data_IF_932585261593
#
_entry.id   IF_932585261593
#
_cell.length_a   1.000
_cell.length_b   1.000
_cell.length_c   1.000
_cell.angle_alpha   90.00
_cell.angle_beta   90.00
_cell.angle_gamma   90.00
#
_symmetry.space_group_name_H-M   'P 1'
#
loop_
_entity.id
_entity.type
_entity.pdbx_description
1 polymer ?
#
# COMPACT_ATOMS: atom_id res chain seq x y z
N UNK A 1 34.18 4.06 55.64
CA UNK A 1 33.74 2.98 54.49
C UNK A 1 32.81 2.29 54.05
N UNK A 2 31.64 1.84 55.03
CA UNK A 2 31.04 1.34 55.28
C UNK A 2 29.38 2.16 54.85
N UNK A 3 29.44 3.64 54.76
CA UNK A 3 28.01 4.63 54.19
C UNK A 3 28.66 5.33 53.22
N UNK A 4 29.75 4.93 52.62
CA UNK A 4 29.31 5.69 51.38
C UNK A 4 29.42 4.59 49.73
N UNK A 5 29.46 3.33 50.61
CA UNK A 5 28.92 1.93 49.50
C UNK A 5 27.28 2.24 49.50
N UNK A 6 26.76 2.49 50.43
CA UNK A 6 25.05 2.39 50.63
C UNK A 6 24.45 3.49 49.73
N UNK A 7 25.42 5.01 49.51
CA UNK A 7 24.91 5.69 48.43
C UNK A 7 25.06 5.35 47.34
N UNK A 8 25.94 4.74 46.68
CA UNK A 8 26.12 4.83 45.96
C UNK A 8 25.67 3.74 45.19
N UNK A 9 24.97 2.38 45.66
CA UNK A 9 24.30 1.55 45.33
C UNK A 9 22.64 2.44 45.29
N UNK A 10 22.14 2.94 46.10
CA UNK A 10 20.73 3.78 46.03
C UNK A 10 20.92 4.96 44.73
N UNK A 11 22.01 5.68 44.49
CA UNK A 11 22.07 6.06 42.87
C UNK A 11 22.02 5.80 41.56
N UNK A 12 22.81 4.29 41.84
CA UNK A 12 23.07 3.43 40.89
C UNK A 12 21.18 2.55 40.49
N UNK A 13 20.74 2.25 41.61
CA UNK A 13 19.35 1.98 41.71
C UNK A 13 18.20 3.34 41.29
N UNK A 14 18.40 4.65 41.23
CA UNK A 14 17.83 5.55 40.96
C UNK A 14 18.11 5.45 39.84
N UNK A 15 18.88 5.76 39.56
CA UNK A 15 20.07 5.79 37.70
C UNK A 15 19.16 4.65 36.47
N UNK A 16 19.00 3.69 37.38
CA UNK A 16 18.04 2.40 36.70
C UNK A 16 16.86 2.84 36.77
N UNK A 17 16.11 3.28 38.24
CA UNK A 17 14.35 3.53 37.40
C UNK A 17 14.36 4.33 36.78
N UNK A 18 15.01 5.46 36.87
CA UNK A 18 14.94 6.36 35.74
C UNK A 18 15.04 5.99 34.65
N UNK A 19 15.71 5.28 33.94
CA UNK A 19 15.88 4.68 32.57
C UNK A 19 14.40 3.83 32.55
N UNK A 20 14.63 2.66 33.16
CA UNK A 20 13.00 2.14 33.03
C UNK A 20 11.63 2.84 33.17
N UNK A 21 11.66 4.45 33.29
CA UNK A 21 10.53 5.44 33.54
C UNK A 21 10.58 5.87 32.12
N UNK A 22 12.03 5.81 31.35
CA UNK A 22 12.18 6.34 30.41
C UNK A 22 11.82 5.36 28.80
N UNK A 23 11.39 3.93 29.54
CA UNK A 23 10.95 3.71 28.59
C UNK A 23 9.72 2.80 28.77
N UNK A 24 9.18 3.78 29.33
CA UNK A 24 7.15 3.59 29.14
C UNK A 24 7.24 4.65 27.93
N UNK A 25 7.46 3.82 26.61
CA UNK A 25 6.89 4.25 25.77
C UNK A 25 4.70 4.25 25.50
N UNK A 26 4.46 4.75 26.17
CA UNK A 26 2.70 5.03 26.10
C UNK A 26 3.12 4.05 25.11
N UNK A 27 2.31 2.98 24.87
CA UNK A 27 1.85 2.20 23.84
C UNK A 27 0.51 2.42 23.33
N UNK A 28 0.78 3.44 22.55
CA UNK A 28 -0.03 4.23 21.99
C UNK A 28 -0.90 3.24 21.27
N UNK A 29 -2.71 3.02 21.35
CA UNK A 29 -2.58 2.16 20.53
C UNK A 29 -3.18 2.86 19.07
N UNK A 30 -2.89 2.16 18.60
CA UNK A 30 -3.59 2.06 17.16
C UNK A 30 -4.84 3.06 16.57
N UNK A 31 -4.78 4.10 15.89
CA UNK A 31 -6.52 4.90 16.06
C UNK A 31 -7.40 4.22 14.98
N UNK A 32 -6.89 2.62 14.56
CA UNK A 32 -7.70 2.49 14.53
C UNK A 32 -7.66 0.78 14.37
N UNK A 33 -8.28 -0.22 14.54
CA UNK A 33 -8.31 -1.67 14.88
C UNK A 33 -7.38 -2.44 14.04
N UNK A 34 -7.27 -1.88 12.79
CA UNK A 34 -6.68 -2.44 11.49
C UNK A 34 -6.30 -1.50 10.04
N UNK A 35 -5.51 -1.62 9.50
CA UNK A 35 -5.47 -1.19 7.75
C UNK A 35 -5.13 -2.23 7.26
N UNK A 36 -5.53 -2.30 6.24
CA UNK A 36 -5.65 -3.22 5.19
C UNK A 36 -5.23 -2.33 3.74
N UNK A 37 -4.51 -2.68 3.64
CA UNK A 37 -3.72 -1.98 2.06
C UNK A 37 -3.69 -2.80 0.28
N UNK A 38 -4.17 -2.01 -0.55
CA UNK A 38 -4.06 -2.56 -1.76
C UNK A 38 -3.46 -1.39 -2.32
N UNK A 39 -3.17 -1.78 -3.85
CA UNK A 39 -2.21 -0.95 -4.78
C UNK A 39 -1.20 -1.42 -5.23
N UNK A 40 0.00 -0.43 -6.03
CA UNK A 40 0.85 -0.93 -7.06
C UNK A 40 2.24 -0.68 -6.23
N UNK A 41 3.52 -0.70 -6.51
CA UNK A 41 4.76 -0.50 -6.01
C UNK A 41 4.95 0.68 -5.40
N UNK A 42 4.20 1.46 -5.54
CA UNK A 42 4.31 2.59 -3.89
C UNK A 42 4.08 2.32 -3.19
N UNK A 43 2.98 1.22 -2.86
CA UNK A 43 2.19 0.65 -1.87
C UNK A 43 2.98 -1.20 -1.27
N UNK A 44 3.56 -1.60 -2.13
CA UNK A 44 4.45 -3.16 -1.92
C UNK A 44 4.97 -3.04 -0.86
N UNK A 45 5.32 -3.86 -0.17
CA UNK A 45 6.00 -4.17 1.02
C UNK A 45 6.98 -5.94 0.82
N UNK A 46 6.92 -6.37 -0.36
CA UNK A 46 7.35 -7.80 -0.69
C UNK A 46 6.38 -8.69 -1.12
N UNK A 47 5.13 -8.17 -2.15
CA UNK A 47 4.14 -9.69 -2.57
C UNK A 47 4.88 -9.99 -3.91
N UNK A 48 5.18 -9.31 -4.61
CA UNK A 48 6.45 -9.53 -5.79
C UNK A 48 7.42 -10.23 -5.76
N UNK A 49 7.87 -10.42 -4.42
CA UNK A 49 9.66 -10.74 -4.32
C UNK A 49 9.47 -12.36 -4.71
N UNK A 50 8.52 -13.12 -4.67
CA UNK A 50 8.80 -14.80 -4.99
C UNK A 50 7.77 -15.08 -6.12
N UNK A 51 7.04 -13.95 -6.76
CA UNK A 51 6.48 -13.93 -8.24
C UNK A 51 7.72 -14.05 -9.52
N UNK A 52 7.22 -14.94 -10.45
CA UNK A 52 7.92 -14.78 -11.79
C UNK A 52 7.67 -13.50 -12.86
N UNK A 53 8.12 -12.75 -12.39
CA UNK A 53 8.18 -11.04 -12.35
C UNK A 53 9.35 -10.40 -12.63
N UNK A 54 9.55 -9.23 -13.83
CA UNK A 54 10.44 -7.99 -13.60
C UNK A 54 10.01 -7.47 -12.66
N UNK A 55 9.16 -6.65 -11.89
CA UNK A 55 8.63 -5.43 -11.09
C UNK A 55 8.91 -6.33 -10.00
N UNK A 56 10.26 -6.12 -9.04
CA UNK A 56 10.76 -6.46 -7.92
C UNK A 56 11.58 -5.53 -7.09
N UNK A 57 11.62 -5.14 -5.91
CA UNK A 57 12.30 -4.50 -5.38
C UNK A 57 13.18 -5.00 -4.21
N UNK A 58 13.33 -6.48 -4.14
CA UNK A 58 14.12 -7.25 -3.32
C UNK A 58 15.68 -7.69 -3.49
N UNK A 59 16.34 -6.30 -4.12
CA UNK A 59 17.59 -6.18 -4.53
C UNK A 59 18.19 -4.99 -4.35
N UNK A 60 19.25 -4.69 -4.46
CA UNK A 60 20.06 -3.22 -4.51
C UNK A 60 19.69 -2.50 -5.86
N UNK A 61 19.54 -1.29 -5.74
CA UNK A 61 19.42 -0.48 -4.62
C UNK A 61 18.71 -0.14 -3.80
N UNK A 62 17.45 -1.05 -3.54
CA UNK A 62 16.06 -0.48 -3.00
C UNK A 62 16.78 -1.13 -1.58
N UNK A 63 16.38 -0.33 -0.57
CA UNK A 63 16.58 -0.73 1.12
C UNK A 63 17.82 -0.17 1.33
N UNK A 64 18.81 0.67 0.81
CA UNK A 64 19.44 0.89 1.00
C UNK A 64 19.38 1.86 2.57
N UNK A 65 18.49 2.43 3.16
CA UNK A 65 18.28 3.21 3.60
C UNK A 65 17.49 2.89 5.26
N UNK A 66 17.24 1.36 4.82
CA UNK A 66 16.47 -0.15 5.52
C UNK A 66 17.21 -0.61 6.30
N UNK A 67 16.89 -0.21 7.72
CA UNK A 67 18.01 -1.39 8.56
C UNK A 67 17.90 -2.88 7.93
N UNK A 68 16.54 -3.40 7.65
CA UNK A 68 15.99 -4.69 6.97
C UNK A 68 16.66 -4.66 5.50
N UNK A 69 17.49 -3.99 4.66
CA UNK A 69 17.60 -4.11 3.77
C UNK A 69 16.64 -4.03 2.78
N UNK A 70 16.65 -4.90 0.91
CA UNK A 70 15.91 -4.82 0.50
C UNK A 70 14.66 -5.44 0.78
N UNK A 71 13.42 -5.65 1.25
CA UNK A 71 12.27 -5.73 1.65
C UNK A 71 11.70 -6.48 0.29
N UNK A 72 11.47 -5.53 -0.56
CA UNK A 72 10.91 -5.43 -1.90
C UNK A 72 9.79 -4.19 -1.99
N UNK A 73 10.06 -3.36 -1.09
CA UNK A 73 10.02 -1.55 -1.06
C UNK A 73 10.74 -1.24 -2.36
N UNK A 74 9.57 -0.52 -3.12
CA UNK A 74 10.48 0.37 -4.40
C UNK A 74 10.63 1.67 -3.83
N UNK A 75 11.73 1.77 -2.85
CA UNK A 75 11.89 2.78 -2.28
C UNK A 75 13.47 2.55 -1.21
N UNK A 76 14.56 3.48 -0.80
CA UNK A 76 15.32 3.18 -0.47
C UNK A 76 14.85 3.09 1.30
N UNK A 77 14.16 2.74 1.41
CA UNK A 77 13.42 2.84 2.66
C UNK A 77 11.92 2.42 3.20
N UNK A 78 11.03 3.41 3.39
CA UNK A 78 9.75 3.17 4.11
C UNK A 78 8.78 3.69 2.92
N UNK A 79 7.81 3.24 2.59
CA UNK A 79 6.44 3.94 1.95
C UNK A 79 5.66 4.68 2.26
N UNK A 80 4.91 5.89 1.47
CA UNK A 80 3.93 6.64 2.14
C UNK A 80 3.04 5.84 2.80
N UNK A 81 2.88 4.67 2.41
CA UNK A 81 1.69 3.67 3.85
C UNK A 81 2.32 3.26 4.71
N UNK A 82 3.72 3.08 4.90
CA UNK A 82 4.74 2.47 6.34
C UNK A 82 4.64 4.08 6.90
N UNK A 83 4.74 5.24 6.54
CA UNK A 83 4.55 6.40 7.44
C UNK A 83 3.47 6.42 7.87
N UNK A 84 2.27 5.89 7.17
CA UNK A 84 1.14 6.30 7.59
C UNK A 84 0.56 5.40 8.74
N UNK A 85 0.83 4.28 8.13
CA UNK A 85 1.08 3.11 9.40
C UNK A 85 1.80 3.44 10.73
N UNK A 86 2.33 4.59 11.06
CA UNK A 86 3.73 4.65 12.46
C UNK A 86 2.59 6.30 12.24
N UNK A 87 1.83 6.73 11.98
CA UNK A 87 0.96 7.96 12.18
C UNK A 87 -0.03 7.64 13.23
N UNK A 88 -0.54 6.60 12.43
CA UNK A 88 -1.98 5.79 12.63
C UNK A 88 -1.12 5.17 14.30
N UNK A 89 -0.20 4.59 15.01
CA UNK A 89 0.52 4.52 15.69
C UNK A 89 0.12 3.22 16.09
N UNK A 90 0.49 2.13 14.72
CA UNK A 90 1.05 0.88 15.00
C UNK A 90 2.13 0.90 15.33
N UNK A 91 3.12 -0.47 16.14
CA UNK A 91 4.69 -0.66 16.47
C UNK A 91 5.20 -1.31 15.50
N UNK A 92 4.42 -2.13 14.31
CA UNK A 92 5.13 -2.56 13.14
C UNK A 92 4.25 -2.26 12.00
N UNK A 93 5.04 -2.12 11.03
CA UNK A 93 4.62 -2.02 9.51
C UNK A 93 3.64 -3.08 8.82
N UNK A 94 2.42 -3.23 8.66
CA UNK A 94 1.59 -4.34 7.72
C UNK A 94 2.25 -5.08 6.80
N UNK A 95 2.59 -6.31 7.23
CA UNK A 95 2.72 -7.49 6.44
C UNK A 95 2.13 -7.62 5.13
N UNK A 96 3.28 -7.76 4.05
CA UNK A 96 2.80 -8.24 2.93
C UNK A 96 1.71 -9.63 3.35
N UNK A 97 0.74 -9.56 2.14
CA UNK A 97 0.03 -11.09 2.42
C UNK A 97 1.01 -12.27 1.79
N UNK A 98 1.73 -12.22 1.18
CA UNK A 98 2.48 -13.20 0.85
C UNK A 98 3.44 -14.16 2.24
N UNK A 99 3.32 -13.18 2.80
CA UNK A 99 4.02 -13.75 4.34
C UNK A 99 3.28 -13.38 5.74
N UNK A 100 1.55 -13.51 5.73
CA UNK A 100 1.07 -13.14 6.72
C UNK A 100 0.68 -14.12 7.66
N UNK A 101 1.09 -14.05 8.75
CA UNK A 101 0.51 -15.47 10.13
C UNK A 101 -0.56 -14.77 10.25
N UNK A 102 -1.51 -15.60 11.16
CA UNK A 102 -3.16 -15.49 12.13
C UNK A 102 -2.81 -14.14 13.44
N UNK A 103 -1.69 -13.80 13.76
CA UNK A 103 -1.65 -13.17 14.47
C UNK A 103 -1.97 -11.58 13.65
N UNK A 104 -0.98 -11.44 12.89
CA UNK A 104 -0.98 -10.31 11.90
C UNK A 104 -2.48 -9.72 10.99
N UNK A 105 -2.84 -10.66 10.62
CA UNK A 105 -4.45 -10.45 9.91
C UNK A 105 -5.18 -9.94 10.12
N UNK A 106 -5.15 -9.75 12.17
CA UNK A 106 -6.16 -8.88 13.12
C UNK A 106 -5.66 -7.25 12.68
N UNK A 107 -4.80 -6.94 12.36
CA UNK A 107 -4.09 -5.58 12.52
C UNK A 107 -4.02 -5.31 11.21
N UNK A 108 -4.31 -5.92 10.29
CA UNK A 108 -3.79 -5.68 8.73
C UNK A 108 -3.01 -6.73 7.99
N UNK A 109 -3.32 -6.47 6.85
CA UNK A 109 -2.72 -6.95 5.43
C UNK A 109 -2.07 -6.22 4.13
N UNK A 110 -0.99 -6.34 3.87
CA UNK A 110 -1.06 -5.38 2.80
C UNK A 110 -0.73 -6.91 1.35
N UNK A 111 -1.86 -5.73 0.69
CA UNK A 111 -2.28 -6.64 -0.84
C UNK A 111 -1.57 -6.16 -1.97
N UNK A 112 -0.63 -4.96 -2.01
CA UNK A 112 -0.15 -4.26 -2.79
C UNK A 112 0.78 -4.75 -3.51
N UNK A 113 0.79 -4.27 -4.88
CA UNK A 113 1.70 -5.67 -5.92
C UNK A 113 2.01 -4.66 -6.92
N UNK A 114 3.21 -4.97 -7.09
CA UNK A 114 4.25 -3.71 -8.27
C UNK A 114 3.57 -4.52 -9.63
N UNK A 115 3.41 -3.30 -10.44
CA UNK A 115 2.44 -3.73 -12.01
C UNK A 115 1.67 -3.61 -11.87
N UNK A 116 0.57 -3.53 -10.82
CA UNK A 116 -0.80 -3.73 -10.58
C UNK A 116 -1.71 -2.68 -11.08
N UNK A 117 -2.77 -2.46 -11.95
CA UNK A 117 -3.79 -1.79 -12.04
C UNK A 117 -5.30 -2.45 -11.82
N UNK A 118 -6.03 -1.19 -11.92
CA UNK A 118 -7.64 -1.38 -11.29
C UNK A 118 -7.77 -2.83 -12.34
N UNK A 119 -7.27 -2.45 -13.84
CA UNK A 119 -7.97 -3.41 -14.93
C UNK A 119 -7.36 -4.21 -14.62
N UNK A 120 -7.60 -6.26 -15.32
CA UNK A 120 -6.45 -7.19 -14.83
C UNK A 120 -5.66 -7.65 -16.06
N UNK A 121 -5.62 -6.81 -16.71
CA UNK A 121 -4.75 -6.93 -17.89
C UNK A 121 -3.23 -5.90 -17.80
N UNK A 122 -3.22 -5.16 -16.84
CA UNK A 122 -2.51 -3.59 -16.68
C UNK A 122 -0.71 -4.92 -16.53
N UNK A 123 -0.27 -4.29 -16.80
CA UNK A 123 1.31 -4.69 -16.20
C UNK A 123 2.20 -6.18 -16.70
N UNK A 124 1.34 -6.97 -17.33
CA UNK A 124 1.05 -8.24 -17.57
C UNK A 124 2.39 -8.61 -18.66
N UNK A 125 2.51 -7.40 -19.03
CA UNK A 125 4.08 -7.80 -19.94
C UNK A 125 5.13 -8.00 -18.95
N UNK A 126 5.16 -7.22 -17.52
CA UNK A 126 6.42 -7.60 -16.48
C UNK A 126 6.45 -8.71 -15.87
N UNK A 127 5.47 -9.60 -16.21
CA UNK A 127 4.79 -11.27 -16.00
C UNK A 127 4.08 -11.03 -14.43
N UNK A 128 4.33 -11.55 -13.71
CA UNK A 128 3.28 -12.48 -12.84
C UNK A 128 3.26 -11.08 -11.60
N UNK A 129 1.74 -11.15 -11.43
CA UNK A 129 1.03 -10.00 -10.34
C UNK A 129 0.22 -9.64 -9.83
N UNK A 130 -0.28 -9.29 -9.11
CA UNK A 130 -2.11 -9.17 -8.21
C UNK A 130 -2.57 -8.34 -8.81
N UNK A 131 -3.77 -8.29 -9.93
CA UNK A 131 -4.36 -7.06 -10.09
C UNK A 131 -5.47 -6.31 -8.93
N UNK A 132 -5.58 -5.56 -8.95
CA UNK A 132 -6.38 -5.05 -7.42
C UNK A 132 -7.81 -6.00 -7.44
N UNK A 133 -8.36 -6.50 -8.83
CA UNK A 133 -9.30 -8.06 -8.47
C UNK A 133 -8.74 -9.06 -7.79
N UNK A 134 -7.47 -9.52 -8.14
CA UNK A 134 -6.81 -10.39 -7.52
C UNK A 134 -6.68 -9.70 -5.93
N UNK A 135 -6.33 -8.52 -5.60
CA UNK A 135 -6.16 -8.42 -4.31
C UNK A 135 -7.10 -8.31 -3.57
N UNK A 136 -8.42 -8.06 -4.01
CA UNK A 136 -9.74 -8.38 -3.48
C UNK A 136 -10.01 -9.67 -2.65
N UNK A 137 -9.81 -10.37 -3.55
CA UNK A 137 -9.93 -11.91 -3.46
C UNK A 137 -9.01 -12.59 -2.71
N UNK A 138 -7.66 -12.23 -2.29
CA UNK A 138 -6.95 -12.60 -1.09
C UNK A 138 -6.95 -11.64 0.13
N UNK A 139 -8.13 -10.38 -0.30
CA UNK A 139 -8.90 -9.61 1.17
C UNK A 139 -9.76 -11.02 1.82
N UNK A 140 -10.65 -11.25 0.66
CA UNK A 140 -11.71 -12.27 0.82
C UNK A 140 -11.42 -13.74 1.70
N UNK A 141 -9.95 -13.98 1.53
CA UNK A 141 -9.62 -15.40 2.40
C UNK A 141 -8.52 -14.99 3.42
N UNK A 142 -8.57 -13.38 3.67
CA UNK A 142 -8.36 -13.03 5.03
C UNK A 142 -9.48 -12.76 6.18
N UNK A 143 -10.29 -12.05 5.35
CA UNK A 143 -11.89 -12.04 6.12
C UNK A 143 -12.37 -13.44 6.78
N UNK A 144 -12.33 -14.47 6.05
CA UNK A 144 -12.58 -15.85 6.20
C UNK A 144 -11.78 -15.99 7.23
N UNK A 145 -10.43 -16.22 7.51
CA UNK A 145 -9.81 -16.62 8.71
C UNK A 145 -9.96 -15.68 10.04
N UNK A 146 -10.37 -14.33 9.82
CA UNK A 146 -10.87 -13.32 10.43
C UNK A 146 -11.93 -13.74 11.13
N UNK A 147 -12.98 -14.35 10.07
CA UNK A 147 -14.19 -15.22 10.89
C UNK A 147 -14.30 -16.14 11.37
N UNK A 148 -12.97 -16.91 11.38
CA UNK A 148 -12.55 -18.16 12.17
C UNK A 148 -12.56 -18.11 13.33
N UNK A 149 -11.29 -16.70 13.50
CA UNK A 149 -10.66 -16.25 14.39
C UNK A 149 -11.83 -15.68 15.66
N UNK A 150 -12.74 -14.88 15.11
CA UNK A 150 -13.61 -14.15 15.96
C UNK A 150 -14.96 -15.39 16.12
N UNK A 151 -15.18 -16.30 15.51
CA UNK A 151 -15.63 -17.52 15.58
C UNK A 151 -17.31 -17.44 15.18
N UNK A 152 -17.43 -15.49 14.75
CA UNK A 152 -18.77 -15.39 14.16
C UNK A 152 -18.68 -14.13 12.94
N UNK A 153 -19.58 -14.06 11.88
CA UNK A 153 -19.26 -13.36 11.02
C UNK A 153 -19.82 -12.23 11.23
N UNK A 154 -20.53 -11.89 12.31
CA UNK A 154 -20.94 -10.30 12.53
C UNK A 154 -19.98 -9.84 13.46
N UNK A 155 -19.28 -10.49 14.56
CA UNK A 155 -18.36 -10.07 15.21
C UNK A 155 -17.29 -9.60 13.80
N UNK A 156 -16.91 -10.36 12.99
CA UNK A 156 -15.97 -10.23 12.24
C UNK A 156 -16.27 -8.99 11.15
N UNK A 157 -17.22 -8.95 10.84
CA UNK A 157 -18.20 -7.58 9.83
C UNK A 157 -17.58 -6.31 10.72
N UNK A 158 -18.45 -6.46 12.06
CA UNK A 158 -18.41 -5.21 13.43
C UNK A 158 -16.25 -4.91 13.93
N UNK A 159 -15.64 -5.77 12.94
CA UNK A 159 -13.98 -5.56 13.31
C UNK A 159 -13.89 -4.34 11.96
N UNK A 160 -14.22 -5.42 10.60
CA UNK A 160 -13.55 -4.89 9.60
C UNK A 160 -14.17 -3.42 9.31
N UNK A 161 -15.13 -3.31 9.79
CA UNK A 161 -15.75 -1.86 9.59
C UNK A 161 -15.60 -0.69 10.54
N UNK A 162 -14.45 -1.13 11.11
CA UNK A 162 -13.75 -0.49 12.15
C UNK A 162 -12.63 0.35 11.61
N UNK A 163 -11.92 -0.79 10.82
CA UNK A 163 -10.50 -0.50 10.48
C UNK A 163 -10.39 0.50 8.68
N UNK A 164 -9.41 0.70 8.60
CA UNK A 164 -9.23 1.31 7.45
C UNK A 164 -8.46 0.98 6.45
N UNK A 165 -8.90 1.75 4.83
CA UNK A 165 -8.90 0.51 3.66
C UNK A 165 -8.05 1.91 3.04
N UNK A 166 -6.86 1.59 3.11
CA UNK A 166 -5.75 2.32 1.87
C UNK A 166 -5.86 2.20 0.63
N UNK A 167 -6.25 2.85 -0.26
CA UNK A 167 -5.73 2.03 -1.61
C UNK A 167 -5.31 3.29 -2.59
N UNK A 168 -4.12 2.80 -3.18
CA UNK A 168 -3.47 3.37 -3.68
C UNK A 168 -3.20 2.81 -5.43
N UNK A 169 -3.84 3.06 -6.58
CA UNK A 169 -3.89 2.51 -7.40
C UNK A 169 -4.33 3.33 -8.83
N UNK A 170 -3.68 2.65 -10.16
CA UNK A 170 -4.46 3.28 -11.03
C UNK A 170 -2.75 3.98 -12.22
N UNK A 171 -2.05 4.09 -11.45
CA UNK A 171 -0.96 4.90 -12.18
C UNK A 171 -0.55 4.00 -13.32
N UNK A 172 -0.53 2.88 -12.77
CA UNK A 172 0.07 1.52 -14.09
C UNK A 172 -0.96 1.43 -14.96
N UNK A 173 -2.28 1.65 -14.80
CA UNK A 173 -3.44 1.40 -16.08
C UNK A 173 -2.73 2.09 -17.01
N UNK A 174 -2.17 3.68 -16.59
CA UNK A 174 -1.41 4.97 -17.63
C UNK A 174 -0.49 4.59 -18.34
N UNK A 175 0.75 4.22 -17.43
CA UNK A 175 2.15 4.25 -18.12
C UNK A 175 2.35 2.75 -18.62
N UNK A 176 1.78 1.77 -17.72
CA UNK A 176 1.96 0.16 -18.13
C UNK A 176 0.83 -0.17 -18.74
N UNK A 177 -0.02 0.96 -19.55
CA UNK A 177 -1.35 -0.04 -19.87
C UNK A 177 -1.61 1.45 -21.23
N UNK A 178 -2.42 2.27 -21.04
CA UNK A 178 -2.73 3.28 -21.95
C UNK A 178 -1.91 3.87 -22.90
N UNK A 179 -0.51 4.30 -22.63
CA UNK A 179 0.19 4.74 -22.63
C UNK A 179 1.38 3.77 -23.41
N UNK A 180 1.57 2.22 -23.54
CA UNK A 180 2.27 1.39 -24.42
C UNK A 180 1.56 0.75 -25.42
N UNK A 181 0.88 1.18 -26.28
CA UNK A 181 0.37 0.71 -27.60
C UNK A 181 1.47 -0.70 -27.94
N UNK A 182 2.50 -0.71 -28.19
CA UNK A 182 2.58 -2.27 -28.04
C UNK A 182 2.57 -3.22 -27.71
N UNK A 183 2.27 -3.10 -26.57
CA UNK A 183 1.39 -3.89 -25.31
C UNK A 183 0.06 -4.45 -25.19
N UNK A 184 -0.79 -3.25 -25.48
CA UNK A 184 -2.27 -2.93 -24.93
C UNK A 184 -2.95 -1.91 -26.26
N UNK A 185 -4.03 -2.31 -26.62
CA UNK A 185 -4.97 -1.71 -27.11
C UNK A 185 -5.57 -0.43 -26.37
N UNK A 186 -5.54 0.45 -25.74
CA UNK A 186 -6.76 1.01 -24.77
C UNK A 186 -6.40 1.89 -25.50
N UNK A 187 -5.26 3.18 -25.80
CA UNK A 187 -5.18 3.94 -26.18
C UNK A 187 -5.80 4.21 -27.55
N UNK A 188 -5.51 3.28 -28.42
CA UNK A 188 -6.71 3.11 -29.82
C UNK A 188 -8.47 2.73 -29.79
N UNK A 189 -8.50 2.12 -28.40
CA UNK A 189 -9.88 1.96 -28.41
C UNK A 189 -10.48 3.26 -28.00
N UNK A 190 -9.86 3.94 -26.89
CA UNK A 190 -10.16 5.17 -25.81
C UNK A 190 -9.96 6.11 -25.86
N UNK A 191 -10.70 7.42 -25.78
CA UNK A 191 -10.11 8.55 -25.34
C UNK A 191 -9.48 8.64 -23.81
N UNK A 192 -8.76 9.68 -23.23
CA UNK A 192 -8.44 9.70 -22.21
C UNK A 192 -9.80 9.58 -21.36
N UNK A 193 -10.83 10.41 -21.56
CA UNK A 193 -12.20 10.48 -20.64
C UNK A 193 -12.68 9.66 -20.30
N UNK A 194 -12.59 8.54 -21.65
CA UNK A 194 -13.23 7.22 -22.11
C UNK A 194 -12.28 6.51 -21.22
N UNK A 195 -11.41 6.26 -20.99
CA UNK A 195 -10.47 5.37 -20.59
C UNK A 195 -10.59 6.02 -18.74
N UNK A 196 -10.32 6.91 -18.29
CA UNK A 196 -10.57 7.08 -16.99
C UNK A 196 -12.26 6.66 -16.79
N UNK A 197 -13.45 6.67 -17.31
CA UNK A 197 -14.72 6.10 -17.08
C UNK A 197 -14.44 5.13 -16.69
N UNK A 198 -13.97 3.58 -17.57
CA UNK A 198 -13.64 2.26 -17.70
C UNK A 198 -13.00 2.01 -16.34
N UNK A 199 -11.73 3.04 -15.83
CA UNK A 199 -11.51 2.69 -14.68
C UNK A 199 -12.37 3.00 -13.59
N UNK A 200 -12.76 3.77 -13.85
CA UNK A 200 -13.64 3.98 -11.91
C UNK A 200 -14.85 3.51 -11.84
N UNK A 201 -15.42 3.11 -13.28
CA UNK A 201 -16.14 1.98 -13.35
C UNK A 201 -16.06 0.71 -12.36
N UNK A 202 -15.01 0.20 -13.21
CA UNK A 202 -14.08 -1.11 -12.33
C UNK A 202 -13.82 -1.01 -11.39
N UNK A 203 -13.21 0.10 -10.89
CA UNK A 203 -12.91 0.58 -9.31
C UNK A 203 -14.04 0.70 -8.64
N UNK A 204 -14.75 1.30 -8.94
CA UNK A 204 -16.28 1.04 -8.15
C UNK A 204 -17.21 -0.31 -7.92
N UNK A 205 -16.89 -1.46 -8.88
CA UNK A 205 -17.39 -2.28 -8.26
C UNK A 205 -16.31 -3.04 -7.51
N UNK A 206 -14.89 -3.08 -7.70
CA UNK A 206 -14.05 -3.53 -6.36
C UNK A 206 -14.42 -3.07 -5.29
N UNK A 207 -14.36 -1.58 -5.15
CA UNK A 207 -14.75 -1.51 -3.76
C UNK A 207 -16.50 -1.69 -3.26
N UNK A 208 -17.38 -1.85 -4.08
CA UNK A 208 -18.55 -2.71 -3.59
C UNK A 208 -18.31 -3.51 -2.90
N UNK A 209 -17.08 -4.68 -3.36
CA UNK A 209 -17.29 -5.91 -3.11
C UNK A 209 -16.43 -5.74 -1.79
N UNK A 210 -15.12 -5.22 -1.54
CA UNK A 210 -14.87 -4.90 0.03
C UNK A 210 -15.48 -4.15 0.76
N UNK A 211 -16.87 -3.68 0.44
CA UNK A 211 -17.93 -3.06 1.23
C UNK A 211 -19.30 -4.17 1.34
N UNK A 212 -18.97 -5.14 0.59
CA UNK A 212 -20.04 -6.31 0.59
C UNK A 212 -19.10 -6.56 1.90
N UNK A 213 -17.58 -7.05 2.08
CA UNK A 213 -16.83 -7.70 2.68
C UNK A 213 -16.52 -7.18 4.29
N UNK A 214 -17.47 -6.09 4.37
CA UNK A 214 -17.33 -5.11 5.84
C UNK A 214 -16.84 -4.07 5.60
N UNK A 215 -15.68 -3.79 4.33
CA UNK A 215 -14.97 -2.32 5.04
C UNK A 215 -15.82 -1.07 4.82
N UNK A 216 -15.69 -0.34 5.52
CA UNK A 216 -16.72 1.13 5.53
C UNK A 216 -15.33 2.24 5.16
N UNK A 217 -14.30 2.16 5.75
CA UNK A 217 -13.31 3.47 6.22
C UNK A 217 -12.44 3.36 4.78
N UNK A 218 -12.44 4.41 4.02
CA UNK A 218 -11.64 4.33 2.97
C UNK A 218 -10.77 5.41 2.20
N UNK A 219 -9.30 5.28 2.43
CA UNK A 219 -8.65 6.43 2.07
C UNK A 219 -8.51 6.14 0.36
N UNK A 220 -9.00 6.60 -0.45
CA UNK A 220 -8.49 6.02 -2.04
C UNK A 220 -7.45 7.74 -2.39
N UNK A 221 -6.62 7.28 -2.85
CA UNK A 221 -5.50 8.09 -3.37
C UNK A 221 -5.65 8.01 -4.89
N UNK A 222 -5.55 10.06 -5.08
CA UNK A 222 -5.52 10.20 -6.49
C UNK A 222 -4.19 10.04 -7.19
N UNK A 223 -4.00 9.99 -8.21
CA UNK A 223 -2.99 9.81 -8.95
C UNK A 223 -2.43 11.20 -9.48
N UNK A 224 -0.81 11.16 -9.00
CA UNK A 224 -0.01 11.85 -9.07
C UNK A 224 0.38 12.93 -10.52
N UNK A 225 0.93 13.66 -11.23
CA UNK A 225 1.39 13.82 -12.15
C UNK A 225 2.23 13.14 -13.30
N UNK A 226 2.03 11.44 -13.81
CA UNK A 226 2.81 10.58 -13.84
C UNK A 226 4.21 11.00 -14.97
N UNK A 227 3.38 11.95 -16.00
CA UNK A 227 4.60 12.32 -17.18
C UNK A 227 5.78 13.68 -16.39
N UNK A 228 5.72 13.25 -15.34
CA UNK A 228 6.70 14.21 -13.97
C UNK A 228 7.86 12.93 -13.71
N UNK A 229 7.54 11.68 -13.96
CA UNK A 229 7.90 10.76 -13.79
C UNK A 229 9.90 10.88 -14.43
N UNK A 230 11.10 10.29 -13.49
CA UNK A 230 12.16 9.79 -14.87
C UNK A 230 12.13 8.93 -15.77
N UNK A 231 10.85 7.86 -15.73
CA UNK A 231 10.65 6.98 -16.77
C UNK A 231 10.25 7.38 -17.96
N UNK A 232 8.99 8.54 -17.69
CA UNK A 232 8.36 8.77 -18.63
C UNK A 232 8.98 9.80 -19.63
N UNK A 233 9.53 10.94 -18.59
CA UNK A 233 10.49 11.96 -19.23
C UNK A 233 11.58 11.11 -20.12
N UNK A 234 12.47 10.00 -19.72
CA UNK A 234 13.12 9.73 -20.90
C UNK A 234 12.57 8.81 -21.50
N UNK A 235 11.19 8.60 -21.81
CA UNK A 235 10.69 7.75 -22.61
C UNK A 235 9.97 8.31 -23.84
N UNK A 236 9.37 9.48 -23.52
CA UNK A 236 8.35 10.38 -24.21
C UNK A 236 8.79 11.95 -23.81
N UNK A 237 9.81 12.56 -22.89
CA UNK A 237 10.02 13.76 -23.06
C UNK A 237 10.35 14.12 -24.04
N UNK A 238 10.54 15.85 -24.07
CA UNK A 238 10.88 16.24 -25.28
C UNK A 238 12.32 16.98 -24.46
N UNK A 239 13.12 17.50 -25.57
CA UNK A 239 14.54 18.26 -25.03
C UNK A 239 13.91 19.74 -24.38
N UNK A 240 14.22 19.88 -23.09
CA UNK A 240 14.08 20.97 -22.43
C UNK A 240 12.61 20.97 -21.27
N UNK A 241 12.19 19.44 -21.64
CA UNK A 241 10.60 19.69 -21.13
C UNK A 241 10.78 18.78 -19.70
N UNK A 242 10.16 19.37 -18.70
CA UNK A 242 10.42 19.16 -17.37
C UNK A 242 9.22 17.82 -16.83
N UNK A 243 8.05 17.50 -17.72
CA UNK A 243 7.37 16.56 -17.49
C UNK A 243 6.71 16.88 -18.91
N UNK A 244 6.12 15.68 -19.21
CA UNK A 244 4.97 14.66 -20.50
C UNK A 244 3.69 15.61 -20.18
N UNK A 245 3.25 16.89 -20.82
CA UNK A 245 2.52 16.98 -20.47
C UNK A 245 1.15 16.44 -20.86
N UNK A 246 1.20 15.47 -21.62
CA UNK A 246 0.02 14.78 -22.33
C UNK A 246 -0.27 13.58 -21.49
N UNK A 247 0.44 13.17 -20.69
CA UNK A 247 0.82 11.93 -20.07
C UNK A 247 -0.41 13.25 -18.53
N UNK A 248 0.02 13.93 -17.98
CA UNK A 248 -0.41 14.76 -16.70
C UNK A 248 -2.02 14.50 -17.14
N UNK A 249 -2.08 15.56 -18.62
CA UNK A 249 -3.35 15.86 -18.74
C UNK A 249 -4.31 14.67 -18.39
N UNK A 250 -3.80 13.78 -18.59
CA UNK A 250 -4.52 12.21 -19.25
C UNK A 250 -5.11 11.44 -17.88
N UNK A 251 -4.35 12.06 -17.03
CA UNK A 251 -5.20 11.55 -15.19
C UNK A 251 -5.82 12.58 -14.91
N UNK A 252 -5.61 13.87 -15.08
CA UNK A 252 -7.08 14.37 -14.58
C UNK A 252 -8.69 14.01 -14.65
N UNK A 253 -9.07 13.37 -15.43
CA UNK A 253 -10.37 13.12 -15.94
C UNK A 253 -10.36 11.65 -14.46
N UNK A 254 -9.92 11.16 -14.38
CA UNK A 254 -9.68 9.94 -13.46
C UNK A 254 -9.64 10.16 -11.97
N UNK A 255 -8.58 11.41 -11.49
CA UNK A 255 -9.03 11.89 -10.28
C UNK A 255 -10.23 12.74 -10.21
N UNK A 256 -10.57 12.66 -11.17
CA UNK A 256 -12.30 14.39 -11.13
C UNK A 256 -13.02 13.09 -10.67
N UNK A 257 -12.91 11.60 -11.49
CA UNK A 257 -14.37 10.70 -11.09
C UNK A 257 -14.01 9.91 -10.16
N UNK A 258 -12.83 9.83 -9.85
CA UNK A 258 -12.18 9.09 -8.08
C UNK A 258 -13.61 10.14 -6.85
N UNK A 259 -13.41 10.97 -6.81
CA UNK A 259 -14.19 11.97 -6.30
C UNK A 259 -15.70 11.22 -5.89
N UNK A 260 -16.11 11.23 -7.17
CA UNK A 260 -17.37 10.54 -7.15
C UNK A 260 -17.85 9.27 -6.41
N UNK A 261 -16.72 8.63 -6.13
CA UNK A 261 -16.52 6.74 -5.15
C UNK A 261 -16.64 7.03 -3.76
N UNK A 262 -16.17 8.74 -3.46
CA UNK A 262 -16.11 8.88 -2.00
C UNK A 262 -17.51 9.53 -1.68
N UNK A 263 -18.71 8.34 -1.31
CA UNK A 263 -19.55 8.22 -0.53
C UNK A 263 -20.09 8.06 0.42
#
# INVERSE_FOLDING_TARGET
>A
MASETKLWLVAVFLLSAAKMQQHCVVARNPQVPGLFIFGDSLSDCGNNNNLKTDAKANHPPYGIDSLYGPTGRFTNGRTTVDILTELLGFDEFIPPFANTTVSDIMKGVNYASAGSGILNETGTHWGEHFSLKMQVENHKAIVSKITMKLGNSDKAKEHLNKCLYYVSIGSDDYISNYFLPEHYNSSQTFSTDQFAEALIKEYSRNLMELRSLGARKFALIGLVPLGCTPAELSARGKPGSLCVKEENDAVVPFNDKLKSLVV
#
